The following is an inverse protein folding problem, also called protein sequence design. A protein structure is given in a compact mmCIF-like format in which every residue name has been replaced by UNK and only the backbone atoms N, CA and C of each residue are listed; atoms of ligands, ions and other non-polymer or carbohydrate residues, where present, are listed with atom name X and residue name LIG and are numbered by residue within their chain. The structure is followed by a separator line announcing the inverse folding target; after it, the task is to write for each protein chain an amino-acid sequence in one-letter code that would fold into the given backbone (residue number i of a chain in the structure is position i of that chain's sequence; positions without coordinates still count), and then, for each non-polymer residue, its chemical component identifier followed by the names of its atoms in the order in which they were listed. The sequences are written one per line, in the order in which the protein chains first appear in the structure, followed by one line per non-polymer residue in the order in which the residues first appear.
data_IF_099478491515
#
_entry.id   IF_099478491515
#
_cell.length_a   1.000
_cell.length_b   1.000
_cell.length_c   1.000
_cell.angle_alpha   90.00
_cell.angle_beta   90.00
_cell.angle_gamma   90.00
#
_symmetry.space_group_name_H-M   'P 1'
#
loop_
_entity.id
_entity.type
_entity.pdbx_description
1 polymer ?
#
# COMPACT_ATOMS: atom_id res chain seq x y z
N UNK A 1 -15.06 -48.06 -69.38
CA UNK A 1 -16.22 -47.07 -68.73
C UNK A 1 -16.55 -47.96 -67.33
N UNK A 2 -16.72 -46.64 -66.54
CA UNK A 2 -17.01 -47.05 -64.94
C UNK A 2 -15.51 -46.63 -63.75
N UNK A 3 -15.45 -45.81 -63.56
CA UNK A 3 -14.50 -45.00 -62.49
C UNK A 3 -15.21 -45.49 -61.18
N UNK A 4 -14.44 -45.60 -60.43
CA UNK A 4 -14.93 -45.73 -58.63
C UNK A 4 -14.81 -44.19 -57.96
N UNK A 5 -15.59 -43.65 -57.19
CA UNK A 5 -15.42 -42.73 -56.85
C UNK A 5 -14.73 -42.36 -55.65
N UNK A 6 -13.51 -41.10 -55.88
CA UNK A 6 -13.18 -40.85 -54.40
C UNK A 6 -13.95 -39.89 -53.60
N UNK A 7 -14.42 -40.52 -52.42
CA UNK A 7 -14.92 -40.09 -51.51
C UNK A 7 -13.75 -39.05 -50.62
N UNK A 8 -13.75 -38.12 -50.78
CA UNK A 8 -13.39 -36.80 -49.32
C UNK A 8 -14.59 -36.31 -48.76
N UNK A 9 -13.85 -37.35 -47.71
CA UNK A 9 -14.78 -36.95 -46.60
C UNK A 9 -13.73 -35.72 -46.14
N UNK A 10 -14.91 -34.34 -46.15
CA UNK A 10 -14.62 -33.16 -45.28
C UNK A 10 -14.90 -33.20 -44.23
N UNK A 11 -13.65 -33.92 -43.04
CA UNK A 11 -14.24 -33.45 -41.88
C UNK A 11 -14.20 -32.14 -40.97
N UNK A 12 -15.65 -31.59 -40.53
CA UNK A 12 -16.05 -30.43 -39.95
C UNK A 12 -15.51 -29.99 -38.54
N UNK A 13 -14.68 -29.58 -38.04
CA UNK A 13 -13.86 -29.23 -37.20
C UNK A 13 -14.22 -28.15 -36.15
N UNK A 14 -14.92 -28.79 -34.75
CA UNK A 14 -15.88 -27.71 -34.04
C UNK A 14 -14.93 -27.03 -33.43
N UNK A 15 -15.75 -25.11 -33.71
CA UNK A 15 -14.35 -24.26 -33.62
C UNK A 15 -14.75 -24.69 -32.17
N UNK A 16 -14.29 -24.81 -30.59
CA UNK A 16 -14.76 -24.52 -29.31
C UNK A 16 -14.62 -23.07 -29.46
N UNK A 17 -15.72 -22.04 -29.28
CA UNK A 17 -15.69 -21.12 -28.59
C UNK A 17 -15.28 -21.25 -26.98
N UNK A 18 -14.39 -20.44 -27.26
CA UNK A 18 -14.36 -19.97 -25.33
C UNK A 18 -14.43 -18.64 -25.03
N UNK A 19 -15.35 -19.03 -24.48
CA UNK A 19 -16.38 -18.30 -23.35
C UNK A 19 -15.48 -17.71 -21.88
N UNK A 20 -14.62 -16.42 -22.75
CA UNK A 20 -13.69 -15.73 -21.38
C UNK A 20 -14.79 -15.17 -20.67
N UNK A 21 -14.99 -15.87 -19.36
CA UNK A 21 -15.48 -15.30 -18.13
C UNK A 21 -14.30 -14.31 -17.95
N UNK A 22 -14.57 -12.53 -18.02
CA UNK A 22 -14.05 -11.74 -17.14
C UNK A 22 -14.52 -11.51 -15.84
N UNK A 23 -14.01 -12.15 -15.55
CA UNK A 23 -14.34 -12.11 -13.76
C UNK A 23 -14.03 -10.28 -13.72
N UNK A 24 -15.51 -9.52 -13.32
CA UNK A 24 -15.32 -8.45 -12.74
C UNK A 24 -14.08 -8.12 -12.09
N UNK A 25 -13.35 -6.98 -12.46
CA UNK A 25 -12.17 -6.51 -11.47
C UNK A 25 -13.24 -5.70 -10.51
N UNK A 26 -12.87 -6.42 -9.35
CA UNK A 26 -13.15 -6.53 -8.04
C UNK A 26 -12.38 -4.70 -7.58
N UNK A 27 -12.75 -3.46 -7.83
CA UNK A 27 -12.21 -2.14 -7.18
C UNK A 27 -12.40 -3.29 -5.36
N UNK A 28 -11.32 -3.56 -4.72
CA UNK A 28 -11.06 -4.04 -3.58
C UNK A 28 -11.48 -2.84 -2.65
N UNK A 29 -13.32 -2.82 -2.40
CA UNK A 29 -13.76 -1.74 -1.24
C UNK A 29 -13.13 -1.85 -0.05
N UNK A 30 -12.03 -1.41 0.74
CA UNK A 30 -11.28 -1.60 1.71
C UNK A 30 -12.10 -0.43 2.10
N UNK A 31 -12.39 -1.04 3.68
CA UNK A 31 -13.26 -0.30 4.85
C UNK A 31 -12.33 0.63 5.39
N UNK A 32 -13.15 2.09 5.39
CA UNK A 32 -12.44 3.45 5.50
C UNK A 32 -12.26 4.04 7.16
N UNK A 33 -11.27 3.93 7.74
CA UNK A 33 -10.56 4.53 6.90
C UNK A 33 -9.34 3.12 6.94
N UNK A 34 -8.04 3.43 6.09
CA UNK A 34 -7.18 2.47 6.10
C UNK A 34 -5.86 2.90 5.40
N UNK A 35 -4.54 2.39 6.12
CA UNK A 35 -3.46 2.66 5.56
C UNK A 35 -2.78 2.45 4.66
N UNK A 36 -1.84 3.34 3.68
CA UNK A 36 -1.18 3.04 2.60
C UNK A 36 0.13 4.20 2.56
N UNK A 37 1.07 3.71 2.09
CA UNK A 37 2.31 4.54 1.58
C UNK A 37 2.28 4.74 0.42
N UNK A 38 3.40 6.10 0.48
CA UNK A 38 3.63 6.63 -0.93
C UNK A 38 4.87 6.04 -2.31
N UNK A 39 3.77 5.38 -3.16
CA UNK A 39 4.88 4.52 -3.61
C UNK A 39 6.32 5.28 -4.73
N UNK A 40 6.20 6.41 -4.71
CA UNK A 40 7.55 6.71 -5.21
C UNK A 40 7.80 8.25 -4.29
N UNK A 41 9.31 8.41 -4.93
CA UNK A 41 9.77 9.35 -4.45
C UNK A 41 9.07 10.42 -4.06
N UNK A 42 8.91 11.05 -5.49
CA UNK A 42 7.77 12.23 -5.78
C UNK A 42 6.44 11.59 -6.19
N UNK A 43 5.58 12.14 -4.92
CA UNK A 43 4.36 12.21 -5.50
C UNK A 43 3.91 13.39 -4.86
N UNK A 44 2.70 13.94 -5.70
CA UNK A 44 1.64 15.00 -5.81
C UNK A 44 0.37 14.88 -4.62
N UNK A 45 0.41 15.43 -3.72
CA UNK A 45 -0.92 15.97 -3.03
C UNK A 45 -1.85 16.88 -3.92
N UNK A 46 -3.19 17.50 -4.01
CA UNK A 46 -3.91 17.91 -4.68
C UNK A 46 -4.85 18.43 -3.99
N UNK A 47 -5.71 19.75 -4.80
CA UNK A 47 -6.74 20.19 -3.51
C UNK A 47 -7.82 18.92 -3.90
N UNK A 48 -7.82 18.38 -5.28
CA UNK A 48 -9.63 17.78 -5.33
C UNK A 48 -8.96 16.54 -6.00
N UNK A 49 -9.87 15.72 -6.68
CA UNK A 49 -9.80 14.10 -7.51
C UNK A 49 -9.37 14.04 -8.64
N UNK A 50 -8.75 15.08 -9.78
CA UNK A 50 -8.30 15.13 -10.75
C UNK A 50 -6.74 15.69 -11.17
N UNK A 51 -6.64 15.68 -11.53
CA UNK A 51 -5.16 15.71 -12.22
C UNK A 51 -4.88 17.19 -13.15
N UNK A 52 -6.35 17.98 -13.00
CA UNK A 52 -6.51 19.51 -13.36
C UNK A 52 -6.45 20.25 -12.19
N UNK A 53 -6.76 19.43 -10.80
CA UNK A 53 -6.59 20.56 -9.73
C UNK A 53 -5.31 20.82 -9.51
N UNK A 54 -4.88 22.12 -8.84
CA UNK A 54 -4.01 22.63 -8.45
C UNK A 54 -2.93 21.62 -7.32
N UNK A 55 -1.45 21.37 -7.49
CA UNK A 55 -0.56 20.19 -6.27
C UNK A 55 -0.47 21.45 -4.81
N UNK A 56 -0.96 20.88 -4.39
CA UNK A 56 -0.75 21.50 -2.63
C UNK A 56 0.18 21.08 -2.19
N UNK A 57 1.02 20.31 -2.11
CA UNK A 57 2.17 19.52 -1.57
C UNK A 57 2.55 18.60 -2.59
N UNK A 58 3.84 18.24 -2.76
CA UNK A 58 5.24 17.77 -3.41
C UNK A 58 5.91 16.96 -2.53
N UNK A 59 5.54 15.27 -1.69
CA UNK A 59 6.43 14.61 -1.24
C UNK A 59 7.47 14.17 -1.67
N UNK A 60 8.69 14.08 -0.76
CA UNK A 60 9.73 13.38 -1.46
C UNK A 60 10.57 12.89 -0.49
N UNK A 61 9.29 11.59 -0.32
CA UNK A 61 9.79 10.53 0.79
C UNK A 61 9.06 9.77 0.28
N UNK A 62 9.72 7.82 -0.57
CA UNK A 62 8.75 6.96 -0.75
C UNK A 62 8.54 6.60 0.48
N UNK A 63 7.17 5.76 0.72
CA UNK A 63 7.06 4.72 2.13
C UNK A 63 6.37 5.34 3.06
N UNK A 64 6.56 6.59 2.67
CA UNK A 64 6.00 7.43 4.02
C UNK A 64 4.61 6.86 3.84
N UNK A 65 4.05 6.53 5.19
CA UNK A 65 2.80 6.25 5.57
C UNK A 65 1.61 7.33 5.12
N UNK A 66 0.20 7.26 5.01
CA UNK A 66 -0.83 7.95 4.87
C UNK A 66 -1.80 6.87 4.87
N UNK A 67 -2.74 8.04 6.06
CA UNK A 67 -4.31 7.12 6.09
C UNK A 67 -5.20 8.02 5.17
N UNK A 68 -6.15 6.91 4.35
CA UNK A 68 -6.87 7.65 3.65
C UNK A 68 -8.43 7.13 4.23
N UNK A 69 -8.64 8.20 3.68
CA UNK A 69 -9.94 8.73 4.71
C UNK A 69 -11.42 8.62 3.49
N UNK A 70 -11.24 8.99 2.20
CA UNK A 70 -11.82 8.56 1.36
C UNK A 70 -11.76 8.30 -0.06
N UNK A 71 -12.24 7.74 -0.54
CA UNK A 71 -12.66 6.83 -2.02
C UNK A 71 -13.21 7.74 -3.14
N UNK A 72 -12.75 7.75 -4.36
CA UNK A 72 -13.32 8.56 -5.06
C UNK A 72 -12.67 8.31 -6.43
N UNK A 73 -13.34 7.05 -7.47
CA UNK A 73 -12.56 6.38 -8.82
C UNK A 73 -11.09 6.46 -8.60
N UNK A 74 -10.38 6.65 -9.45
CA UNK A 74 -9.21 6.94 -9.29
C UNK A 74 -8.29 7.66 -8.15
N UNK A 75 -8.70 8.58 -7.25
CA UNK A 75 -8.45 9.02 -6.00
C UNK A 75 -8.87 8.96 -4.91
N UNK A 76 -7.67 9.26 -3.67
CA UNK A 76 -7.79 8.50 -2.69
C UNK A 76 -7.48 10.14 -1.68
N UNK A 77 -9.01 10.47 -0.74
CA UNK A 77 -8.13 11.63 -0.05
C UNK A 77 -7.58 11.15 1.41
N UNK A 78 -6.43 11.77 1.26
CA UNK A 78 -5.52 11.30 2.47
C UNK A 78 -5.12 12.17 3.34
N UNK A 79 -4.99 11.40 4.65
CA UNK A 79 -4.42 12.24 5.86
C UNK A 79 -2.74 12.10 5.94
N UNK A 80 -2.21 13.11 6.45
CA UNK A 80 -0.68 12.67 6.36
C UNK A 80 -0.11 12.80 7.97
N UNK A 81 0.82 12.45 8.38
CA UNK A 81 1.47 12.88 9.83
C UNK A 81 1.37 13.80 10.44
N UNK A 82 1.04 14.94 9.82
CA UNK A 82 0.60 16.56 10.13
C UNK A 82 -0.53 16.63 10.63
N UNK A 83 -1.55 16.25 9.81
CA UNK A 83 -2.51 16.37 9.84
C UNK A 83 -3.30 16.69 8.41
N UNK A 84 -2.42 17.10 7.48
CA UNK A 84 -2.21 17.39 6.46
C UNK A 84 -3.18 16.82 5.69
N UNK A 85 -4.42 17.52 4.63
CA UNK A 85 -5.67 16.48 4.18
C UNK A 85 -5.03 17.17 2.75
N UNK A 86 -5.98 15.85 1.37
CA UNK A 86 -5.94 16.24 0.02
C UNK A 86 -5.79 15.10 -0.38
N UNK A 87 -6.13 14.97 -2.18
CA UNK A 87 -6.13 13.44 -3.00
C UNK A 87 -4.90 13.48 -3.53
N UNK A 88 -4.54 12.17 -3.23
CA UNK A 88 -3.18 11.48 -4.21
C UNK A 88 -4.22 10.29 -4.87
N UNK A 89 -3.61 10.95 -6.49
CA UNK A 89 -4.15 9.24 -7.41
C UNK A 89 -3.23 8.23 -6.70
N UNK A 90 -4.64 6.81 -6.74
CA UNK A 90 -4.37 5.78 -6.53
C UNK A 90 -3.24 4.93 -7.00
N UNK A 91 -2.82 5.53 -8.08
CA UNK A 91 -1.68 4.90 -8.87
C UNK A 91 0.15 5.68 -7.98
N UNK A 92 -0.25 6.49 -7.61
CA UNK A 92 1.42 6.83 -6.59
C UNK A 92 0.62 6.17 -4.75
N UNK A 93 0.09 5.34 -4.66
CA UNK A 93 -0.39 4.79 -3.56
C UNK A 93 -0.01 2.82 -3.98
N UNK A 94 1.07 2.50 -2.28
CA UNK A 94 1.20 1.33 -2.34
C UNK A 94 0.05 0.83 -0.95
N UNK A 95 -0.75 -0.26 -1.15
CA UNK A 95 -1.20 -1.07 -0.03
C UNK A 95 -0.26 -1.36 1.28
N UNK A 96 1.05 -1.57 0.84
CA UNK A 96 1.79 -2.00 1.61
C UNK A 96 1.80 -1.25 2.81
N UNK A 97 2.04 -1.38 4.34
CA UNK A 97 2.24 -0.73 5.56
C UNK A 97 3.22 -0.09 5.93
N UNK A 98 3.49 0.95 5.77
CA UNK A 98 4.79 2.06 6.02
C UNK A 98 4.17 2.53 7.75
N UNK A 99 5.46 2.96 8.16
CA UNK A 99 5.82 3.63 9.19
C UNK A 99 6.78 4.80 9.39
N UNK A 100 6.36 5.94 9.96
CA UNK A 100 7.03 6.99 10.12
C UNK A 100 7.65 7.24 11.11
N UNK A 101 8.62 7.05 12.03
CA UNK A 101 9.18 7.69 12.87
C UNK A 101 9.10 8.86 13.63
N UNK A 102 8.25 9.23 14.47
CA UNK A 102 7.56 10.35 15.27
C UNK A 102 8.01 10.72 16.53
N UNK A 103 7.99 11.58 17.11
CA UNK A 103 8.29 12.23 18.30
C UNK A 103 9.88 12.79 18.39
N UNK A 104 10.06 13.92 19.57
CA UNK A 104 10.81 13.73 20.04
C UNK A 104 12.65 12.52 20.26
N UNK A 105 13.91 13.20 19.90
CA UNK A 105 15.23 12.76 20.45
C UNK A 105 14.79 11.24 19.09
N UNK A 106 15.84 10.39 19.77
CA UNK A 106 15.98 8.93 19.09
C UNK A 106 15.03 7.98 19.30
N UNK A 107 14.75 7.21 18.79
CA UNK A 107 13.83 6.36 18.54
C UNK A 107 14.51 4.63 19.21
N UNK A 108 14.28 4.31 20.24
CA UNK A 108 14.50 3.06 20.37
C UNK A 108 14.38 1.45 19.13
N UNK A 109 15.39 1.21 19.04
CA UNK A 109 15.12 -0.20 18.50
C UNK A 109 15.37 -1.63 18.77
N UNK A 110 14.82 -2.31 19.24
CA UNK A 110 15.15 -3.27 20.45
C UNK A 110 15.08 -4.91 19.45
N UNK A 111 15.75 -6.14 20.21
CA UNK A 111 15.63 -7.26 20.12
C UNK A 111 13.91 -7.84 20.01
N UNK A 112 13.03 -7.26 20.87
CA UNK A 112 12.29 -7.83 21.26
C UNK A 112 11.04 -6.72 21.75
N UNK A 113 9.84 -6.97 21.84
CA UNK A 113 8.52 -6.23 21.51
C UNK A 113 8.57 -6.00 23.30
N UNK A 114 9.43 -5.74 24.22
CA UNK A 114 9.74 -5.12 25.50
C UNK A 114 10.62 -4.03 25.61
N UNK A 115 10.50 -4.05 27.51
CA UNK A 115 11.65 -2.39 27.37
C UNK A 115 12.78 -3.08 27.65
N UNK A 116 12.90 -4.32 28.07
CA UNK A 116 13.76 -5.22 28.85
C UNK A 116 15.18 -5.88 28.24
N UNK A 117 14.39 -5.73 26.96
CA UNK A 117 15.20 -6.35 25.97
C UNK A 117 16.19 -5.69 25.22
N UNK A 118 17.11 -6.46 24.89
CA UNK A 118 18.60 -5.82 24.25
C UNK A 118 18.35 -4.63 23.11
N UNK A 119 18.67 -3.72 23.48
CA UNK A 119 18.97 -2.22 22.73
C UNK A 119 19.74 -2.70 21.01
N UNK A 120 19.15 -2.85 19.96
CA UNK A 120 19.66 -3.32 19.09
C UNK A 120 20.61 -1.77 18.26
N UNK A 121 19.84 -0.97 18.03
CA UNK A 121 20.07 0.52 17.60
C UNK A 121 19.01 1.43 17.58
N UNK A 122 18.93 2.96 17.24
CA UNK A 122 18.55 3.82 17.20
C UNK A 122 18.23 4.76 15.88
N UNK A 123 17.15 5.00 15.95
CA UNK A 123 16.21 5.76 14.21
C UNK A 123 16.01 7.32 14.82
N UNK A 124 16.70 8.24 14.43
CA UNK A 124 15.92 9.67 14.11
C UNK A 124 14.60 9.51 13.93
N UNK A 125 13.41 10.54 14.39
CA UNK A 125 12.72 10.70 14.31
C UNK A 125 12.65 11.93 12.22
N UNK A 126 11.65 11.10 11.73
CA UNK A 126 11.33 11.33 10.33
C UNK A 126 12.13 10.18 9.42
N UNK A 127 12.68 9.04 10.31
CA UNK A 127 12.79 7.57 9.52
C UNK A 127 11.82 7.43 8.97
N UNK A 128 11.75 6.80 7.47
CA UNK A 128 10.71 5.80 7.32
C UNK A 128 10.98 4.67 7.19
N UNK A 129 10.51 3.48 7.50
CA UNK A 129 10.33 1.96 7.22
C UNK A 129 9.08 1.48 6.69
N UNK A 130 9.72 -0.52 6.70
CA UNK A 130 8.14 -0.65 6.38
C UNK A 130 7.95 -0.89 7.54
N UNK A 131 6.68 -1.32 7.75
CA UNK A 131 5.97 -2.05 9.03
C UNK A 131 5.75 -3.08 9.04
N UNK A 132 5.98 -4.10 9.56
CA UNK A 132 5.72 -5.43 9.38
C UNK A 132 4.18 -5.53 11.03
N UNK A 133 4.47 -7.22 11.53
CA UNK A 133 3.43 -7.25 12.75
C UNK A 133 3.62 -6.09 14.02
N UNK A 134 2.31 -5.69 14.57
CA UNK A 134 2.44 -5.30 15.95
C UNK A 134 1.71 -6.20 16.70
N UNK A 135 2.05 -6.13 17.75
CA UNK A 135 1.60 -7.04 19.15
C UNK A 135 1.99 -6.30 19.66
N UNK A 136 1.01 -6.07 20.79
CA UNK A 136 1.10 -5.91 22.94
C UNK A 136 2.13 -4.21 22.89
N UNK A 137 1.64 -3.33 21.67
CA UNK A 137 1.60 -1.68 21.83
C UNK A 137 3.39 -1.67 21.60
N UNK A 138 3.70 -2.99 20.44
CA UNK A 138 5.02 -3.07 19.95
C UNK A 138 5.02 -3.28 18.14
N UNK A 139 5.47 -2.55 17.25
CA UNK A 139 5.45 -3.27 16.18
C UNK A 139 7.03 -3.64 15.68
N UNK A 140 7.31 -4.47 14.80
CA UNK A 140 8.36 -5.31 14.15
C UNK A 140 8.27 -3.88 12.69
N UNK A 141 9.44 -3.10 12.39
CA UNK A 141 10.12 -2.24 11.89
C UNK A 141 11.05 -2.82 10.67
N UNK A 142 11.28 -2.57 9.35
CA UNK A 142 12.32 -3.12 8.96
C UNK A 142 13.14 -1.46 8.04
N UNK A 143 14.19 -1.18 8.78
CA UNK A 143 14.63 0.32 8.34
C UNK A 143 15.59 -0.54 7.30
N UNK A 144 15.98 -0.44 5.80
CA UNK A 144 16.92 -0.60 4.93
C UNK A 144 17.28 -2.53 5.37
N UNK A 145 16.73 -2.85 5.62
CA UNK A 145 16.80 -4.47 5.90
C UNK A 145 17.08 -4.88 6.88
N UNK A 146 17.64 -3.78 7.84
CA UNK A 146 17.87 -3.74 9.14
C UNK A 146 16.29 -4.31 10.17
N UNK A 147 15.91 -5.31 11.02
CA UNK A 147 14.78 -5.77 11.50
C UNK A 147 14.91 -5.23 13.23
N UNK A 148 13.64 -4.93 14.06
CA UNK A 148 13.62 -4.44 15.24
C UNK A 148 12.09 -4.16 15.57
N UNK A 149 12.18 -4.17 17.01
CA UNK A 149 10.93 -3.74 17.62
C UNK A 149 11.10 -2.19 18.21
N UNK A 150 9.78 -1.58 17.59
CA UNK A 150 9.60 -0.04 18.11
C UNK A 150 8.53 -0.44 19.20
N UNK A 151 8.43 0.47 20.08
CA UNK A 151 7.28 1.04 20.55
C UNK A 151 5.94 1.81 19.56
N UNK A 152 5.03 1.12 19.08
CA UNK A 152 3.91 1.62 18.48
C UNK A 152 3.80 3.44 18.54
N UNK A 153 3.44 3.62 19.76
CA UNK A 153 3.48 5.15 19.96
C UNK A 153 4.87 6.30 19.45
N UNK A 154 5.65 5.32 19.31
CA UNK A 154 6.94 5.94 18.14
C UNK A 154 6.94 6.16 16.97
N UNK A 155 5.73 5.62 15.93
CA UNK A 155 5.41 4.93 15.12
C UNK A 155 3.95 5.79 14.79
N UNK A 156 3.87 6.66 13.73
CA UNK A 156 2.85 6.78 12.77
C UNK A 156 2.72 5.90 11.52
N UNK A 157 1.24 5.16 11.48
CA UNK A 157 0.98 4.52 10.47
C UNK A 157 0.69 2.95 11.03
N UNK A 158 0.82 3.01 12.84
CA UNK A 158 0.90 1.78 13.67
C UNK A 158 -0.78 1.72 14.11
N UNK A 159 -1.36 2.73 14.31
CA UNK A 159 -2.68 2.82 14.59
C UNK A 159 -3.70 1.25 14.11
N UNK A 160 -4.12 0.87 14.97
CA UNK A 160 -4.90 -0.15 13.91
C UNK A 160 -6.24 0.38 13.29
N UNK A 161 -5.92 0.08 12.37
CA UNK A 161 -7.48 0.48 11.41
C UNK A 161 -8.59 -0.65 10.57
N UNK A 162 -10.01 -0.54 10.68
CA UNK A 162 -10.50 -1.46 9.90
C UNK A 162 -10.22 -2.12 9.01
N UNK A 163 -9.51 -3.62 9.10
CA UNK A 163 -9.52 -4.19 8.02
C UNK A 163 -7.83 -4.57 8.45
N UNK A 164 -7.55 -4.10 9.26
CA UNK A 164 -5.19 -4.69 9.85
C UNK A 164 -5.90 -6.05 10.46
N UNK A 165 -6.93 -6.74 10.33
CA UNK A 165 -7.37 -7.91 11.09
C UNK A 165 -6.73 -8.88 10.69
#
# INVERSE_FOLDING_TARGET
MQGTRFISMLGLVPMLAAAFLMAPLSAQDRTLPYWASLRYERVNMRVGPSAEYPVTWVYLRKGLPVKVLRVREGWRLVEDHEGTQGWIASSQLDPARGALVVGEGLAEVRAEPNNASALNWRAEAGVVSRLRTCRTGWCEVDIAGRKGWMNAARLWGSDPLPGDE
#
